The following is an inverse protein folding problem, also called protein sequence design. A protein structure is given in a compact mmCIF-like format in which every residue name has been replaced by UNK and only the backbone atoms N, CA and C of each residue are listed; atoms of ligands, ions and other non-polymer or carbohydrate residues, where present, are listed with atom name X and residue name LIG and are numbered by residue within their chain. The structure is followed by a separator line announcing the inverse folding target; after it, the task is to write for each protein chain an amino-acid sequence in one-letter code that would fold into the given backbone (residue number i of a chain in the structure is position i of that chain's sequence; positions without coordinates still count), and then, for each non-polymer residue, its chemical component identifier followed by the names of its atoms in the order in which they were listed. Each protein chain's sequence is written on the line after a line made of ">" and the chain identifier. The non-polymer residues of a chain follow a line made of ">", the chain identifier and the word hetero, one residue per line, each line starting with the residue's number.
data_IF_811677991716
#
_entry.id   IF_811677991716
#
_cell.length_a   1.000
_cell.length_b   1.000
_cell.length_c   1.000
_cell.angle_alpha   90.00
_cell.angle_beta   90.00
_cell.angle_gamma   90.00
#
_symmetry.space_group_name_H-M   'P 1'
#
loop_
_entity.id
_entity.type
_entity.pdbx_description
1 polymer ?
#
# COMPACT_ATOMS: atom_id res chain seq x y z
N UNK A 1 11.89 -12.48 5.43
CA UNK A 1 11.19 -12.79 4.73
C UNK A 1 11.51 -12.36 3.82
N UNK A 2 11.60 -13.04 2.16
CA UNK A 2 12.29 -12.04 0.96
C UNK A 2 11.29 -11.16 0.51
N UNK A 3 11.17 -10.15 0.45
CA UNK A 3 10.37 -8.74 0.34
C UNK A 3 10.24 -8.51 -0.83
N UNK A 4 11.12 -9.15 -1.71
CA UNK A 4 10.99 -8.86 -3.35
C UNK A 4 9.96 -9.91 -3.99
N UNK A 5 10.16 -11.28 -2.75
CA UNK A 5 9.38 -12.39 -3.20
C UNK A 5 7.56 -11.90 -2.59
N UNK A 6 7.61 -11.72 -1.76
CA UNK A 6 6.67 -11.01 -0.75
C UNK A 6 5.45 -9.90 -1.83
N UNK A 7 6.32 -8.41 -2.59
CA UNK A 7 5.66 -7.92 -3.47
C UNK A 7 5.41 -8.47 -4.39
N UNK A 8 6.08 -9.32 -5.03
CA UNK A 8 5.94 -10.09 -5.93
C UNK A 8 4.35 -10.82 -5.77
N UNK A 9 4.32 -11.67 -4.49
CA UNK A 9 2.58 -12.39 -4.64
C UNK A 9 2.18 -11.28 -4.28
N UNK A 10 2.25 -10.70 -3.33
CA UNK A 10 0.49 -9.76 -3.23
C UNK A 10 0.22 -8.91 -4.46
N UNK A 11 1.27 -8.35 -4.88
CA UNK A 11 1.18 -7.74 -6.75
C UNK A 11 -0.03 -8.77 -7.38
N UNK A 12 0.50 -9.97 -7.53
CA UNK A 12 -0.25 -11.32 -8.50
C UNK A 12 -1.44 -11.66 -7.61
N UNK A 13 -1.64 -11.38 -6.39
CA UNK A 13 -2.84 -11.68 -5.57
C UNK A 13 -3.77 -10.70 -5.99
N UNK A 14 -3.30 -9.69 -6.29
CA UNK A 14 -4.04 -8.44 -6.40
C UNK A 14 -4.59 -8.33 -7.77
N UNK A 15 -3.72 -8.27 -8.47
CA UNK A 15 -4.49 -9.24 -10.09
C UNK A 15 -5.49 -9.89 -10.01
N UNK A 16 -5.59 -11.15 -9.41
CA UNK A 16 -6.29 -12.09 -9.69
C UNK A 16 -7.90 -11.65 -8.48
N UNK A 17 -7.44 -10.59 -7.95
CA UNK A 17 -8.68 -9.98 -7.10
C UNK A 17 -9.62 -8.99 -7.93
N UNK A 18 -8.43 -8.07 -9.03
CA UNK A 18 -8.87 -7.02 -9.54
C UNK A 18 -9.22 -8.06 -10.64
N UNK A 19 -9.48 -8.76 -11.52
CA UNK A 19 -10.01 -9.93 -12.46
C UNK A 19 -10.86 -10.08 -12.39
N UNK A 20 -11.65 -10.92 -10.57
CA UNK A 20 -12.59 -11.50 -10.33
C UNK A 20 -13.89 -10.29 -9.93
N UNK A 21 -13.17 -8.93 -10.21
CA UNK A 21 -14.20 -7.56 -9.65
C UNK A 21 -15.47 -7.89 -10.67
N UNK A 22 -16.77 -7.59 -10.15
CA UNK A 22 -17.77 -7.13 -11.69
C UNK A 22 -17.70 -5.79 -12.05
N UNK A 23 -17.37 -6.15 -13.35
CA UNK A 23 -16.86 -4.77 -14.33
C UNK A 23 -17.81 -3.67 -14.41
N UNK A 24 -19.26 -3.69 -14.16
CA UNK A 24 -20.32 -3.02 -13.93
C UNK A 24 -20.21 -2.29 -12.74
N UNK A 25 -19.25 -2.47 -11.50
CA UNK A 25 -19.65 -1.65 -10.34
C UNK A 25 -17.97 -1.08 -10.17
N UNK A 26 -17.29 -0.47 -10.83
CA UNK A 26 -16.35 0.02 -10.89
C UNK A 26 -16.92 1.50 -10.21
N UNK A 27 -18.16 2.14 -10.90
CA UNK A 27 -18.42 3.05 -10.30
C UNK A 27 -19.29 3.33 -9.01
N UNK A 28 -19.24 2.17 -8.74
CA UNK A 28 -20.02 2.22 -7.12
C UNK A 28 -18.77 2.33 -5.63
N UNK A 29 -19.87 3.25 -4.90
CA UNK A 29 -19.03 3.02 -3.48
C UNK A 29 -17.87 1.91 -3.36
N UNK A 30 -16.29 2.33 -3.33
CA UNK A 30 -15.62 1.75 -2.37
C UNK A 30 -14.87 1.95 -0.75
N UNK A 31 -14.37 2.81 -0.77
CA UNK A 31 -13.91 3.16 0.57
C UNK A 31 -13.94 4.88 0.52
N UNK A 32 -14.89 5.31 1.73
CA UNK A 32 -15.00 6.25 2.20
C UNK A 32 -16.02 7.41 0.68
N UNK A 33 -15.25 8.01 0.49
CA UNK A 33 -15.74 9.26 -0.92
C UNK A 33 -15.28 8.39 -2.01
N UNK A 34 -14.86 7.80 -1.93
CA UNK A 34 -13.69 7.14 -3.51
C UNK A 34 -15.20 6.20 -3.88
N UNK A 35 -15.51 5.93 -5.22
CA UNK A 35 -15.83 4.97 -5.89
C UNK A 35 -14.60 3.73 -6.10
N UNK A 36 -14.76 2.38 -6.01
CA UNK A 36 -14.23 1.44 -6.37
C UNK A 36 -13.17 1.51 -7.19
N UNK A 37 -13.29 2.05 -8.51
CA UNK A 37 -12.22 2.42 -9.37
C UNK A 37 -11.55 3.40 -8.93
N UNK A 38 -12.19 4.58 -8.01
CA UNK A 38 -11.02 5.55 -7.46
C UNK A 38 -9.92 4.55 -6.52
N UNK A 39 -10.65 3.64 -5.50
CA UNK A 39 -10.43 3.24 -4.78
C UNK A 39 -8.87 1.80 -5.56
N UNK A 40 -9.16 1.48 -6.78
CA UNK A 40 -8.16 0.52 -7.28
C UNK A 40 -6.65 1.60 -7.94
N UNK A 41 -7.39 2.70 -8.78
CA UNK A 41 -6.39 3.60 -9.08
C UNK A 41 -5.90 4.36 -8.30
N UNK A 42 -6.16 4.28 -6.80
CA UNK A 42 -4.94 5.00 -5.54
C UNK A 42 -3.98 3.66 -5.36
N UNK A 43 -4.83 2.44 -4.95
CA UNK A 43 -3.80 1.16 -4.74
C UNK A 43 -2.81 0.59 -6.26
N UNK A 44 -2.95 1.18 -7.13
CA UNK A 44 -2.10 0.89 -8.45
C UNK A 44 -1.19 1.97 -8.67
N UNK A 45 -1.91 3.50 -8.10
CA UNK A 45 -0.82 4.40 -7.88
C UNK A 45 0.41 4.40 -7.13
N UNK A 46 -0.33 4.36 -5.55
CA UNK A 46 0.57 3.80 -4.80
C UNK A 46 1.44 2.92 -4.46
N UNK A 47 1.30 1.54 -4.88
CA UNK A 47 2.02 0.57 -4.86
C UNK A 47 2.37 -0.24 -6.23
N UNK A 48 2.11 0.46 -7.02
CA UNK A 48 2.83 -0.69 -8.79
C UNK A 48 3.52 0.41 -9.48
N UNK A 49 2.31 1.76 -10.45
CA UNK A 49 2.89 2.65 -11.00
C UNK A 49 4.24 3.83 -10.47
N UNK A 50 4.19 3.66 -9.25
CA UNK A 50 5.60 5.24 -8.88
C UNK A 50 6.28 4.06 -8.79
N UNK A 51 6.27 2.78 -8.37
CA UNK A 51 7.96 1.85 -8.28
C UNK A 51 9.17 1.80 -8.71
N UNK A 52 8.64 2.10 -10.14
CA UNK A 52 10.24 2.44 -11.40
C UNK A 52 10.53 3.97 -11.10
N UNK A 53 9.55 4.95 -11.17
CA UNK A 53 10.21 6.27 -10.58
C UNK A 53 11.10 6.13 -9.32
N UNK A 54 10.54 5.37 -8.05
CA UNK A 54 11.27 5.90 -7.06
C UNK A 54 12.18 5.05 -7.33
N UNK A 55 12.05 3.64 -7.53
CA UNK A 55 13.99 3.21 -7.62
C UNK A 55 14.53 4.23 -8.82
N UNK A 56 14.48 4.53 -9.41
CA UNK A 56 15.26 5.42 -10.20
C UNK A 56 15.30 6.80 -9.62
N UNK A 57 14.98 7.25 -8.17
CA UNK A 57 15.76 8.66 -7.90
C UNK A 57 16.32 8.32 -6.49
N UNK A 58 17.85 8.37 -6.38
CA UNK A 58 18.60 8.22 -5.57
C UNK A 58 17.96 9.23 -4.60
N UNK A 59 18.60 9.29 -3.35
CA UNK A 59 18.71 9.73 -2.19
C UNK A 59 20.16 9.99 -1.41
N UNK A 60 20.59 10.86 -0.85
CA UNK A 60 22.27 11.68 -0.71
C UNK A 60 22.15 10.64 0.61
N UNK A 61 21.35 9.93 1.57
CA UNK A 61 21.11 9.63 2.78
C UNK A 61 20.43 8.94 3.10
N UNK A 62 20.09 7.80 4.14
CA UNK A 62 18.97 7.35 4.98
C UNK A 62 18.24 8.19 5.66
N UNK A 63 17.09 8.69 5.39
CA UNK A 63 16.45 9.94 6.48
C UNK A 63 15.54 9.16 7.26
N UNK A 64 14.84 7.61 6.67
CA UNK A 64 13.72 6.82 7.49
C UNK A 64 14.21 5.35 7.07
N UNK A 65 14.68 4.80 8.61
CA UNK A 65 15.63 3.81 8.23
C UNK A 65 14.78 2.46 8.24
N UNK A 66 13.24 2.29 8.86
CA UNK A 66 11.86 1.17 8.58
C UNK A 66 10.88 1.41 7.80
N UNK A 67 10.55 0.12 7.42
CA UNK A 67 9.14 0.77 7.11
C UNK A 67 7.96 1.11 7.60
N UNK A 68 8.06 0.73 9.30
CA UNK A 68 7.09 1.18 10.29
C UNK A 68 7.53 3.03 10.29
N UNK A 69 8.63 3.65 9.98
CA UNK A 69 9.09 4.86 9.59
C UNK A 69 8.48 5.73 9.26
N UNK A 70 8.19 4.97 7.97
CA UNK A 70 7.28 5.82 6.51
C UNK A 70 6.15 5.86 6.83
N UNK A 71 5.54 5.65 8.19
CA UNK A 71 4.01 5.66 8.44
C UNK A 71 4.00 6.18 9.81
N UNK A 72 4.78 6.50 10.39
CA UNK A 72 5.16 7.20 11.58
C UNK A 72 5.37 8.62 11.07
N UNK A 73 6.17 8.82 10.34
CA UNK A 73 6.46 10.13 9.31
C UNK A 73 5.39 10.77 8.76
N UNK A 74 4.38 10.32 8.26
CA UNK A 74 2.84 10.67 7.71
C UNK A 74 2.33 11.76 9.09
N UNK A 75 2.22 10.50 10.60
CA UNK A 75 1.60 11.19 11.41
C UNK A 75 2.40 12.36 12.01
N UNK A 76 3.56 12.36 12.31
CA UNK A 76 4.10 13.63 12.46
C UNK A 76 4.41 14.73 11.66
N UNK A 77 3.81 14.74 10.33
CA UNK A 77 4.06 15.63 9.51
C UNK A 77 3.12 16.56 9.71
N UNK A 78 3.56 18.47 9.52
CA UNK A 78 2.53 19.62 9.50
C UNK A 78 1.40 19.02 8.75
N UNK A 79 0.26 19.12 9.64
CA UNK A 79 -0.83 19.19 9.27
C UNK A 79 -1.34 19.53 7.38
N UNK A 80 -1.24 20.95 7.57
CA UNK A 80 -0.82 21.25 5.76
C UNK A 80 -0.36 20.50 4.95
N UNK A 81 0.65 20.01 5.28
CA UNK A 81 1.79 19.21 4.24
C UNK A 81 0.61 17.86 4.42
N UNK A 82 0.01 17.20 5.30
CA UNK A 82 -0.41 16.14 5.33
C UNK A 82 -1.70 16.16 4.57
N UNK A 83 -2.73 17.71 4.81
CA UNK A 83 -4.05 17.85 4.01
C UNK A 83 -3.39 17.67 2.29
N UNK A 84 -2.30 18.82 2.07
CA UNK A 84 -2.21 19.01 0.76
C UNK A 84 -1.78 17.22 -0.16
N UNK A 85 -0.93 16.10 0.85
CA UNK A 85 -0.20 14.88 0.07
C UNK A 85 -1.81 14.03 0.04
N UNK A 86 -2.56 14.26 1.46
CA UNK A 86 -4.22 13.44 0.94
C UNK A 86 -4.99 14.27 -0.26
N UNK A 87 -4.93 15.55 -0.30
CA UNK A 87 -5.81 15.89 -1.81
C UNK A 87 -5.09 15.47 -3.09
N UNK A 88 -3.69 15.63 -3.01
CA UNK A 88 -2.93 15.45 -4.20
C UNK A 88 -3.08 13.60 -4.49
N UNK A 89 -3.08 12.54 -2.89
CA UNK A 89 -3.73 11.58 -3.32
C UNK A 89 -4.80 11.43 -4.02
N UNK A 90 -5.92 11.64 -3.50
CA UNK A 90 -6.86 11.55 -4.16
C UNK A 90 -7.23 11.96 -5.53
N UNK A 91 -6.66 13.02 -6.26
CA UNK A 91 -6.52 13.30 -7.42
C UNK A 91 -5.93 12.64 -8.24
N UNK A 92 -4.54 11.66 -7.83
CA UNK A 92 -3.97 11.07 -8.42
C UNK A 92 -4.69 9.70 -8.54
N UNK A 93 -5.49 8.99 -7.65
CA UNK A 93 -6.74 7.73 -7.11
C UNK A 93 -7.43 8.16 -7.87
N UNK A 94 -8.05 9.03 -8.41
CA UNK A 94 -9.02 9.82 -10.04
C UNK A 94 -8.24 9.82 -11.36
N UNK A 95 -7.42 10.01 -11.35
CA UNK A 95 -6.58 10.10 -12.43
C UNK A 95 -5.96 8.52 -12.78
N UNK A 96 -5.54 7.82 -12.02
CA UNK A 96 -5.20 6.44 -12.19
C UNK A 96 -6.49 5.84 -12.26
N UNK A 97 -7.55 5.82 -11.82
CA UNK A 97 -9.12 4.97 -11.54
C UNK A 97 -9.20 5.15 -13.30
N UNK A 98 -8.97 6.54 -14.10
CA UNK A 98 -9.58 6.81 -15.35
C UNK A 98 -9.06 5.80 -16.30
N UNK A 99 -7.48 6.08 -15.88
CA UNK A 99 -6.42 4.75 -16.68
C UNK A 99 -6.31 3.63 -16.63
N UNK A 100 -7.17 3.17 -15.83
CA UNK A 100 -7.67 1.63 -15.92
C UNK A 100 -8.79 1.19 -16.49
N UNK A 101 -8.77 2.50 -17.05
CA UNK A 101 -10.27 2.29 -18.68
C UNK A 101 -11.52 1.10 -17.81
N UNK A 102 -11.86 0.52 -19.20
CA UNK A 102 -12.69 -0.78 -19.10
C UNK A 102 -11.81 -2.20 -18.86
N UNK A 103 -10.38 -2.50 -18.81
CA UNK A 103 -9.66 -3.33 -17.96
C UNK A 103 -9.02 -3.15 -17.27
N UNK A 104 -9.46 -2.77 -15.84
CA UNK A 104 -8.78 -2.73 -15.01
C UNK A 104 -7.35 -4.05 -14.52
N UNK A 105 -7.72 -5.41 -15.00
CA UNK A 105 -6.64 -6.48 -15.19
C UNK A 105 -5.84 -6.46 -15.88
N UNK A 106 -5.82 -6.27 -17.30
CA UNK A 106 -4.71 -5.50 -17.94
C UNK A 106 -3.86 -4.69 -17.63
N UNK A 107 -4.13 -3.76 -17.08
CA UNK A 107 -3.77 -2.68 -16.94
C UNK A 107 -2.52 -3.01 -15.78
N UNK A 108 -3.38 -3.61 -14.75
CA UNK A 108 -2.75 -3.88 -13.28
C UNK A 108 -1.55 -4.84 -13.44
N UNK A 109 -1.67 -6.01 -14.24
CA UNK A 109 -0.59 -7.04 -14.71
C UNK A 109 0.73 -6.23 -15.36
N UNK A 110 0.32 -5.19 -16.36
CA UNK A 110 1.19 -4.41 -17.08
C UNK A 110 2.38 -3.45 -16.10
N UNK A 111 1.42 -2.93 -15.27
CA UNK A 111 1.50 -2.40 -13.85
C UNK A 111 2.92 -3.25 -13.36
N UNK A 112 2.73 -4.67 -12.39
CA UNK A 112 3.34 -5.70 -11.86
C UNK A 112 4.36 -5.76 -12.73
N UNK A 113 4.14 -6.23 -14.06
CA UNK A 113 5.36 -6.24 -15.16
C UNK A 113 6.62 -5.40 -15.00
N UNK A 114 6.35 -4.28 -14.80
CA UNK A 114 7.27 -2.59 -14.82
C UNK A 114 7.82 -2.80 -13.41
N UNK A 115 6.74 -2.61 -12.31
CA UNK A 115 7.23 -2.33 -11.18
C UNK A 115 8.38 -3.74 -10.79
N UNK A 116 7.94 -5.11 -10.95
CA UNK A 116 9.15 -6.23 -11.12
C UNK A 116 10.10 -5.80 -11.69
N UNK A 117 10.35 -5.98 -13.10
CA UNK A 117 11.36 -5.48 -13.40
C UNK A 117 11.94 -4.58 -13.23
N UNK A 118 11.71 -3.39 -12.94
CA UNK A 118 12.25 -2.32 -12.47
C UNK A 118 13.43 -2.67 -10.73
N UNK A 119 11.94 -3.35 -10.17
CA UNK A 119 13.05 -4.01 -8.74
C UNK A 119 13.89 -4.83 -8.73
N UNK A 120 13.94 -5.42 -9.85
CA UNK A 120 14.88 -6.48 -10.56
C UNK A 120 16.79 -5.75 -10.67
N UNK A 121 16.33 -4.61 -11.10
CA UNK A 121 17.79 -3.34 -11.94
C UNK A 121 18.04 -3.05 -10.27
N UNK A 122 17.54 -3.10 -9.13
CA UNK A 122 18.73 -2.47 -7.95
C UNK A 122 18.45 -3.10 -6.97
N UNK A 123 19.63 -2.80 -6.59
CA UNK A 123 20.26 -3.79 -4.62
C UNK A 123 19.34 -2.88 -3.17
N UNK A 124 19.25 -4.15 -2.61
CA UNK A 124 18.57 -4.07 -1.46
C UNK A 124 19.14 -3.09 -0.72
N UNK A 125 20.24 -2.23 -0.57
CA UNK A 125 20.92 -1.17 0.37
C UNK A 125 20.92 -0.04 -0.78
N UNK A 126 20.51 -0.11 -1.51
CA UNK A 126 20.29 1.61 -2.51
C UNK A 126 19.28 2.55 -2.10
N UNK A 127 20.04 3.30 -1.90
CA UNK A 127 19.16 4.66 -1.24
C UNK A 127 17.97 5.06 -2.68
N UNK A 128 16.98 5.27 -2.12
CA UNK A 128 15.61 6.44 -2.89
C UNK A 128 14.86 7.01 -2.22
N UNK A 129 14.52 8.49 -3.20
CA UNK A 129 13.74 9.41 -2.56
C UNK A 129 12.40 8.86 -2.90
N UNK A 130 12.15 8.19 -1.51
CA UNK A 130 10.49 8.55 -1.69
C UNK A 130 9.72 9.55 -0.57
N UNK A 131 8.44 9.24 -0.59
CA UNK A 131 7.52 10.33 -0.09
C UNK A 131 8.23 10.65 1.66
N UNK A 132 8.41 10.08 2.27
CA UNK A 132 8.86 10.03 3.38
C UNK A 132 10.11 10.45 3.67
N UNK A 133 11.36 10.72 2.47
CA UNK A 133 12.74 11.13 2.57
C UNK A 133 12.89 9.91 1.88
N UNK A 134 14.14 10.04 1.68
CA UNK A 134 15.33 8.40 1.78
C UNK A 134 14.79 7.65 2.24
N UNK A 135 15.06 6.55 1.58
CA UNK A 135 15.24 5.29 2.06
C UNK A 135 15.55 3.87 1.67
N UNK A 136 16.33 3.11 1.99
CA UNK A 136 16.74 1.88 1.36
C UNK A 136 15.36 1.24 0.76
N UNK A 137 15.93 0.74 -0.31
CA UNK A 137 14.76 -0.20 -1.15
C UNK A 137 14.02 -1.69 -0.42
N UNK A 138 15.13 -1.98 0.75
CA UNK A 138 14.52 -3.30 1.45
C UNK A 138 13.32 -2.39 2.65
N UNK A 139 13.69 -1.25 2.99
CA UNK A 139 12.64 -0.94 3.88
C UNK A 139 11.74 -0.08 3.30
N UNK A 140 11.61 0.40 2.25
CA UNK A 140 10.61 0.49 1.27
C UNK A 140 9.57 -0.43 0.66
N UNK A 141 10.09 -1.05 0.06
CA UNK A 141 9.00 -2.10 -0.63
C UNK A 141 7.98 -2.98 0.08
N UNK A 142 8.23 -2.84 1.54
CA UNK A 142 7.31 -3.70 2.11
C UNK A 142 5.93 -2.91 2.43
N UNK A 143 6.36 -1.32 2.35
CA UNK A 143 5.17 -0.15 2.53
C UNK A 143 4.72 -0.59 1.22
N UNK A 144 5.15 -0.47 -0.32
CA UNK A 144 3.97 -0.88 -0.83
C UNK A 144 3.17 -2.30 -1.20
N UNK A 145 3.93 -3.00 -0.66
CA UNK A 145 3.16 -4.29 -0.63
C UNK A 145 2.25 -4.51 0.45
N UNK A 146 2.46 -3.10 1.70
CA UNK A 146 1.29 -3.37 2.75
C UNK A 146 0.01 -2.34 1.54
N UNK A 147 0.35 -1.38 0.83
CA UNK A 147 -0.78 -0.82 0.24
C UNK A 147 -1.84 -1.98 -1.16
N UNK A 148 -1.01 -3.02 -1.08
CA UNK A 148 -1.91 -3.99 -1.95
C UNK A 148 -2.88 -4.42 -0.91
N UNK A 149 -1.77 -4.99 0.12
CA UNK A 149 -2.97 -5.87 0.92
C UNK A 149 -3.97 -5.10 1.45
N UNK A 150 -4.04 -3.92 2.14
CA UNK A 150 -4.93 -3.43 2.59
C UNK A 150 -6.12 -2.47 1.93
N UNK A 151 -5.66 -2.15 0.68
CA UNK A 151 -6.35 -1.54 -0.38
C UNK A 151 -7.49 -2.38 -1.01
N UNK A 152 -6.74 -3.88 -1.64
CA UNK A 152 -6.96 -4.78 -1.68
C UNK A 152 -8.39 -5.92 -0.55
N UNK A 153 -7.86 -6.04 0.67
CA UNK A 153 -9.46 -6.60 1.33
C UNK A 153 -10.11 -5.01 1.77
N UNK A 154 -10.43 -3.72 1.03
CA UNK A 154 -11.33 -3.05 1.31
C UNK A 154 -11.96 -3.02 -0.09
N UNK A 155 -11.31 -3.01 -0.86
CA UNK A 155 -11.57 -3.60 -2.21
C UNK A 155 -13.06 -5.05 -2.88
N UNK A 156 -12.41 -5.51 -1.82
CA UNK A 156 -12.83 -7.36 -1.44
C UNK A 156 -14.04 -6.86 -0.55
N UNK A 157 -14.17 -5.91 0.12
CA UNK A 157 -14.96 -5.82 1.20
C UNK A 157 -16.09 -4.79 0.26
N UNK A 158 -15.96 -4.30 -0.31
CA UNK A 158 -16.59 -3.03 -0.99
C UNK A 158 -17.79 -3.88 -2.23
N UNK A 159 -16.88 -5.03 -2.54
CA UNK A 159 -17.39 -6.05 -3.34
C UNK A 159 -18.24 -7.47 -3.30
N UNK A 160 -17.89 -7.97 -2.43
CA UNK A 160 -17.90 -9.56 -1.92
C UNK A 160 -17.58 -10.03 -2.05
N UNK A 161 -16.47 -10.07 -3.76
CA UNK A 161 -15.56 -10.81 -4.02
C UNK A 161 -14.16 -11.23 -3.01
N UNK A 162 -13.97 -12.65 -2.76
CA UNK A 162 -13.18 -13.19 -1.80
C UNK A 162 -11.75 -12.79 -2.47
N UNK A 163 -10.47 -12.42 -1.61
CA UNK A 163 -9.26 -11.94 -1.99
C UNK A 163 -8.46 -12.93 -0.77
N UNK A 164 -7.75 -14.10 -1.60
CA UNK A 164 -7.07 -14.98 -1.28
C UNK A 164 -5.64 -14.96 -1.16
N UNK A 165 -4.89 -14.20 -0.11
CA UNK A 165 -3.77 -13.69 0.41
C UNK A 165 -3.03 -15.13 0.90
N UNK A 166 -1.72 -14.90 -0.08
CA UNK A 166 -0.87 -15.60 0.18
C UNK A 166 -0.06 -15.83 1.88
N UNK A 167 0.11 -16.76 2.86
CA UNK A 167 -0.04 -17.02 4.39
C UNK A 167 1.35 -15.77 4.26
N UNK A 168 2.19 -15.86 3.79
CA UNK A 168 3.65 -14.55 3.93
C UNK A 168 3.29 -13.60 3.49
N UNK A 169 2.39 -13.14 2.66
CA UNK A 169 2.13 -11.86 2.21
C UNK A 169 1.27 -10.62 3.55
N UNK A 170 0.09 -12.00 4.28
CA UNK A 170 -0.67 -11.57 5.07
C UNK A 170 0.37 -11.30 6.58
N UNK A 171 1.56 -11.87 6.49
CA UNK A 171 2.18 -12.28 7.85
C UNK A 171 2.88 -10.93 7.81
N UNK A 172 3.57 -10.88 6.82
CA UNK A 172 4.77 -9.19 6.83
C UNK A 172 4.13 -8.17 6.61
N UNK A 173 2.51 -8.21 5.87
CA UNK A 173 1.35 -6.81 6.24
C UNK A 173 1.27 -6.30 8.09
N UNK A 174 0.65 -7.99 8.65
CA UNK A 174 0.49 -7.71 10.08
C UNK A 174 1.72 -7.57 10.82
N UNK A 175 2.93 -7.88 10.46
CA UNK A 175 4.59 -7.39 11.12
C UNK A 175 4.74 -5.93 11.01
N UNK A 176 4.27 -5.21 9.89
CA UNK A 176 4.27 -3.89 9.60
C UNK A 176 3.34 -3.42 10.42
N UNK A 177 2.45 -3.57 10.56
CA UNK A 177 1.10 -3.23 10.69
C UNK A 177 1.47 -2.93 12.65
N UNK A 178 1.81 -4.27 13.44
CA UNK A 178 2.20 -3.95 14.84
C UNK A 178 3.07 -3.21 15.01
N UNK A 179 4.17 -3.18 14.22
CA UNK A 179 4.99 -2.59 14.09
C UNK A 179 5.42 -0.88 13.97
N UNK A 180 3.99 -0.46 13.13
CA UNK A 180 3.55 1.20 13.05
C UNK A 180 2.90 0.90 14.47
N UNK A 181 1.97 0.61 14.99
CA UNK A 181 1.50 0.68 16.19
C UNK A 181 2.62 0.50 17.08
N UNK A 182 3.29 0.04 17.23
CA UNK A 182 3.90 0.31 18.76
C UNK A 182 4.80 1.51 18.77
N UNK A 183 5.76 1.93 17.15
CA UNK A 183 5.83 3.16 16.98
C UNK A 183 5.45 4.76 17.31
N UNK A 184 3.66 4.62 17.24
CA UNK A 184 2.55 5.25 17.59
C UNK A 184 2.13 4.79 19.20
N UNK A 185 2.65 4.30 20.24
CA UNK A 185 2.31 3.98 21.30
C UNK A 185 1.53 3.70 21.40
N UNK A 186 0.74 2.45 20.62
CA UNK A 186 -0.38 1.82 20.49
C UNK A 186 -0.45 0.35 20.95
N UNK A 187 0.89 -0.23 21.41
CA UNK A 187 1.38 -1.32 21.71
C UNK A 187 0.66 -2.07 22.61
N UNK A 188 0.24 -1.73 23.89
CA UNK A 188 -0.72 -2.35 25.04
C UNK A 188 -1.98 -2.75 24.33
N UNK A 189 -2.73 -1.24 23.98
CA UNK A 189 -4.13 -1.83 23.45
C UNK A 189 -4.18 -2.52 22.30
N UNK A 190 -2.70 -3.09 21.71
CA UNK A 190 -2.67 -3.55 20.59
C UNK A 190 -2.91 -5.37 20.65
N UNK A 191 -1.87 -5.44 21.84
CA UNK A 191 -1.72 -6.55 22.65
C UNK A 191 -2.84 -7.30 22.62
N UNK A 192 -3.72 -5.96 23.92
CA UNK A 192 -5.15 -6.86 24.32
C UNK A 192 -6.09 -7.01 23.57
N UNK A 193 -6.09 -5.87 22.45
CA UNK A 193 -7.21 -6.47 21.51
C UNK A 193 -6.88 -7.66 20.41
N UNK A 194 -5.52 -8.26 20.29
CA UNK A 194 -5.05 -9.34 19.53
C UNK A 194 -5.11 -10.30 20.37
N UNK A 195 -5.46 -10.90 21.50
CA UNK A 195 -5.66 -11.59 22.07
C UNK A 195 -6.69 -11.97 23.11
N UNK A 196 -7.69 -10.40 22.87
CA UNK A 196 -9.33 -11.09 23.03
C UNK A 196 -9.40 -10.59 24.34
N UNK A 197 -8.78 -9.28 25.29
CA UNK A 197 -8.95 -8.94 26.29
C UNK A 197 -9.48 -7.99 26.22
N UNK A 198 -9.26 -6.96 25.35
CA UNK A 198 -10.89 -6.21 25.00
C UNK A 198 -10.51 -5.99 23.66
N UNK A 199 -11.69 -4.53 22.62
CA UNK A 199 -11.67 -4.34 21.60
C UNK A 199 -10.47 -3.22 21.32
N UNK A 200 -10.07 -2.97 20.36
CA UNK A 200 -9.71 -1.72 19.76
C UNK A 200 -10.72 -0.86 20.20
N UNK A 201 -10.20 0.84 20.22
CA UNK A 201 -11.06 1.90 20.58
C UNK A 201 -11.81 2.41 19.29
N UNK A 202 -13.17 2.86 18.79
CA UNK A 202 -13.91 3.39 17.75
C UNK A 202 -13.03 4.70 17.08
N UNK A 203 -12.66 4.31 16.08
CA UNK A 203 -11.82 4.89 14.90
C UNK A 203 -10.26 4.65 14.97
N UNK A 204 -9.95 3.84 15.70
CA UNK A 204 -8.60 3.50 15.79
C UNK A 204 -7.74 2.96 14.46
N UNK A 205 -7.02 4.04 14.33
CA UNK A 205 -6.08 3.99 13.27
C UNK A 205 -4.64 3.68 13.43
N UNK A 206 -3.80 2.91 13.02
CA UNK A 206 -2.37 3.00 12.87
C UNK A 206 -1.61 3.77 11.36
N UNK A 207 -2.37 3.69 10.31
CA UNK A 207 -2.36 4.77 9.19
C UNK A 207 -3.50 6.40 8.98
#
# INVERSE_FOLDING_TARGET
>A
MDFRRTFRSAAIAYAGLVADLPAGRLDEPGLGDWTLRELLGHTVSSALRQVPKVLAAPAPQVEVATAEGYFAYARSAPEELVAAAHAASAEDAKASGELLGDDPAGHVSTLIGRATEALSQVRDDDVITSAAGGMRVRDWIPTRTFELVVHGLDAAAATGVEFDLPVEVLAESLILATRTGLGIGAGVPLLRALTGREQLPPGFTIV
#
